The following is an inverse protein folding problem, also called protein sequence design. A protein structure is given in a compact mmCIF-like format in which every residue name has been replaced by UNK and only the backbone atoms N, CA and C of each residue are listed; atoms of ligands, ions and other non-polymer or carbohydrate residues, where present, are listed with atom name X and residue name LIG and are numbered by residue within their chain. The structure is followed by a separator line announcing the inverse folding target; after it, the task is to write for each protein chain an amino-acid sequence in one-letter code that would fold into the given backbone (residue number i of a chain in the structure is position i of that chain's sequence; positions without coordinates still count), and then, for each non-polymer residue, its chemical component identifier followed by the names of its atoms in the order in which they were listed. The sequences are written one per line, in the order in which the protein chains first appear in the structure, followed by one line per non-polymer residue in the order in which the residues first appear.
data_IF_539421173160
#
_entry.id   IF_539421173160
#
_cell.length_a   1.000
_cell.length_b   1.000
_cell.length_c   1.000
_cell.angle_alpha   90.00
_cell.angle_beta   90.00
_cell.angle_gamma   90.00
#
_symmetry.space_group_name_H-M   'P 1'
#
loop_
_entity.id
_entity.type
_entity.pdbx_description
1 polymer ?
#
# COMPACT_ATOMS: atom_id res chain seq x y z
N UNK A 1 6.98 5.33 -12.95
CA UNK A 1 5.87 4.21 -11.90
C UNK A 1 4.48 5.03 -12.05
N UNK A 2 3.62 4.13 -12.30
CA UNK A 2 1.94 4.56 -12.49
C UNK A 2 1.45 3.73 -11.09
N UNK A 3 0.53 4.76 -10.51
CA UNK A 3 -0.16 4.23 -9.69
C UNK A 3 -1.33 3.63 -9.95
N UNK A 4 -1.71 2.12 -10.05
CA UNK A 4 -2.49 1.47 -11.40
C UNK A 4 -2.59 0.54 -12.43
N UNK A 5 -3.23 -0.55 -13.04
CA UNK A 5 -3.17 -1.32 -13.91
C UNK A 5 -1.92 -0.69 -15.44
N UNK A 6 -1.25 -1.03 -15.73
CA UNK A 6 -0.56 -0.59 -16.75
C UNK A 6 -0.19 -1.51 -17.27
N UNK A 7 -0.23 -1.52 -18.88
CA UNK A 7 0.29 -2.24 -19.80
C UNK A 7 1.91 -1.69 -20.34
N UNK A 8 2.89 -2.81 -19.64
CA UNK A 8 4.51 -2.14 -20.23
C UNK A 8 4.82 -2.33 -21.28
N UNK A 9 4.74 -2.82 -21.64
CA UNK A 9 4.60 -3.15 -23.49
C UNK A 9 3.98 -1.90 -24.38
N UNK A 10 2.82 -1.65 -24.33
CA UNK A 10 2.30 -0.66 -25.13
C UNK A 10 2.53 0.95 -24.52
N UNK A 11 3.00 0.77 -22.53
CA UNK A 11 2.82 2.55 -22.43
C UNK A 11 1.66 2.95 -21.83
N UNK A 12 0.66 1.97 -22.10
CA UNK A 12 -0.80 2.54 -21.74
C UNK A 12 -1.14 2.07 -20.03
N UNK A 13 -1.51 3.15 -19.49
CA UNK A 13 -2.49 3.21 -18.27
C UNK A 13 -3.55 3.35 -18.13
N UNK A 14 -4.30 1.61 -18.02
CA UNK A 14 -5.85 1.67 -18.16
C UNK A 14 -6.44 2.52 -17.44
N UNK A 15 -6.76 2.03 -16.01
CA UNK A 15 -7.54 2.83 -15.06
C UNK A 15 -7.09 3.37 -13.71
N UNK A 16 -6.79 4.60 -13.89
CA UNK A 16 -6.38 5.36 -12.96
C UNK A 16 -7.22 6.79 -12.61
N UNK A 17 -8.24 6.08 -11.40
CA UNK A 17 -9.36 6.83 -11.18
C UNK A 17 -8.90 8.31 -10.61
N UNK A 18 -8.05 8.23 -9.62
CA UNK A 18 -8.09 9.77 -9.18
C UNK A 18 -6.91 10.85 -9.64
N UNK A 19 -6.33 10.26 -11.06
CA UNK A 19 -5.74 11.28 -12.09
C UNK A 19 -7.07 11.29 -13.13
N UNK A 20 -7.82 10.97 -13.41
CA UNK A 20 -9.41 10.88 -13.82
C UNK A 20 -8.74 10.43 -15.41
N UNK A 21 -7.81 9.34 -15.38
CA UNK A 21 -7.08 8.46 -16.48
C UNK A 21 -8.07 7.59 -17.10
N UNK A 22 -7.89 6.85 -18.70
CA UNK A 22 -9.00 5.92 -18.97
C UNK A 22 -8.09 5.95 -20.25
N UNK A 23 -7.11 4.53 -20.28
CA UNK A 23 -6.61 4.34 -21.14
C UNK A 23 -5.64 5.65 -21.93
N UNK A 24 -5.15 5.94 -21.06
CA UNK A 24 -3.68 6.80 -21.56
C UNK A 24 -2.54 6.66 -21.82
N UNK A 25 -2.14 6.39 -23.39
CA UNK A 25 -0.69 6.08 -23.76
C UNK A 25 0.38 7.41 -23.11
N UNK A 26 0.82 7.10 -21.77
CA UNK A 26 1.27 7.89 -20.86
C UNK A 26 2.70 7.99 -21.68
N UNK A 27 3.44 6.75 -22.06
CA UNK A 27 4.96 6.72 -22.93
C UNK A 27 4.95 7.26 -24.07
N UNK A 28 3.77 7.10 -25.07
CA UNK A 28 3.54 7.85 -25.97
C UNK A 28 3.79 9.83 -25.99
N UNK A 29 3.03 9.92 -25.20
CA UNK A 29 2.79 11.36 -24.54
C UNK A 29 4.11 11.92 -23.84
N UNK A 30 4.89 11.21 -23.13
CA UNK A 30 6.10 11.98 -22.85
C UNK A 30 7.35 11.85 -23.73
N UNK A 31 7.63 10.94 -25.01
CA UNK A 31 8.55 10.69 -25.96
C UNK A 31 7.68 11.97 -26.98
N UNK A 32 6.86 12.11 -27.21
CA UNK A 32 6.70 13.19 -28.31
C UNK A 32 6.91 14.71 -27.51
N UNK A 33 6.77 14.70 -26.18
CA UNK A 33 6.77 15.89 -25.39
C UNK A 33 8.81 16.29 -25.61
N UNK A 34 9.07 14.61 -24.85
CA UNK A 34 10.94 15.23 -24.57
C UNK A 34 11.73 14.63 -25.24
N UNK A 35 11.44 14.09 -26.79
CA UNK A 35 12.42 13.26 -27.57
C UNK A 35 12.96 12.44 -26.85
N UNK A 36 12.99 11.54 -26.18
CA UNK A 36 13.47 10.66 -25.33
C UNK A 36 12.66 9.14 -25.51
N UNK A 37 12.97 7.92 -25.25
CA UNK A 37 12.67 6.52 -24.80
C UNK A 37 11.79 6.80 -23.49
N UNK A 38 10.42 6.30 -23.56
CA UNK A 38 9.80 6.02 -22.17
C UNK A 38 9.41 4.49 -21.77
N UNK A 39 9.49 4.47 -20.70
CA UNK A 39 9.18 2.97 -20.33
C UNK A 39 8.13 3.07 -19.04
N UNK A 40 7.40 2.92 -18.51
CA UNK A 40 6.47 2.55 -17.77
C UNK A 40 5.71 1.19 -17.34
N UNK A 41 5.82 1.05 -15.69
CA UNK A 41 5.10 0.01 -15.40
C UNK A 41 4.49 1.15 -14.35
N UNK A 42 3.53 -0.19 -13.45
CA UNK A 42 3.07 -0.01 -12.20
C UNK A 42 4.06 0.22 -11.35
N UNK A 43 3.58 1.08 -10.28
CA UNK A 43 4.73 1.84 -9.32
C UNK A 43 5.57 1.06 -8.40
N UNK A 44 4.39 0.04 -7.85
CA UNK A 44 5.08 -1.19 -6.97
C UNK A 44 6.08 -2.17 -7.63
N UNK A 45 5.16 -1.83 -8.49
CA UNK A 45 6.59 -3.20 -9.77
C UNK A 45 7.95 -2.66 -10.20
N UNK A 46 7.56 -1.46 -10.07
CA UNK A 46 9.05 -0.17 -10.43
C UNK A 46 10.12 -0.31 -9.00
N UNK A 47 9.23 -0.09 -8.23
CA UNK A 47 10.11 0.09 -6.47
C UNK A 47 10.37 -1.61 -6.47
N UNK A 48 9.93 -2.71 -6.69
CA UNK A 48 10.51 -4.19 -6.37
C UNK A 48 11.94 -4.24 -7.32
N UNK A 49 11.80 -3.77 -8.71
CA UNK A 49 12.68 -3.69 -9.84
C UNK A 49 13.98 -2.45 -8.93
N UNK A 50 13.68 -1.80 -8.49
CA UNK A 50 14.77 -0.65 -7.38
C UNK A 50 15.19 -1.00 -6.12
N UNK A 51 14.10 -2.14 -5.53
CA UNK A 51 15.11 -2.85 -4.40
C UNK A 51 16.13 -3.97 -4.80
N UNK A 52 15.22 -4.62 -5.95
CA UNK A 52 16.46 -5.81 -6.27
C UNK A 52 17.59 -5.19 -6.79
N UNK A 53 17.47 -4.28 -7.68
CA UNK A 53 19.01 -4.28 -8.40
C UNK A 53 19.59 -3.11 -7.32
N UNK A 54 19.30 -2.09 -6.60
CA UNK A 54 20.16 -1.08 -6.06
C UNK A 54 19.25 -1.10 -4.22
N UNK A 55 18.73 -1.97 -4.19
CA UNK A 55 18.41 -1.71 -2.44
C UNK A 55 18.38 -2.91 -2.19
N UNK A 56 17.69 -3.39 -0.91
CA UNK A 56 17.61 -4.76 0.32
C UNK A 56 17.59 -5.75 -0.86
N UNK A 57 17.03 -6.16 -1.77
CA UNK A 57 16.83 -7.22 -2.77
C UNK A 57 18.40 -7.40 -3.29
N UNK A 58 18.90 -6.67 -3.42
CA UNK A 58 20.16 -7.04 -4.25
C UNK A 58 21.11 -8.80 -4.14
N UNK A 59 21.19 -9.40 -5.04
CA UNK A 59 22.12 -10.62 -5.29
C UNK A 59 20.63 -11.78 -5.06
N UNK A 60 19.19 -11.33 -4.62
CA UNK A 60 17.80 -12.41 -4.34
C UNK A 60 17.34 -12.64 -6.28
N UNK A 61 16.68 -13.58 -6.02
CA UNK A 61 16.10 -13.74 -7.25
C UNK A 61 15.02 -13.62 -7.05
N UNK A 62 14.15 -13.92 -6.03
CA UNK A 62 12.99 -14.40 -5.72
C UNK A 62 12.70 -13.35 -4.09
N UNK A 63 12.10 -12.16 -4.41
CA UNK A 63 11.29 -11.07 -3.31
C UNK A 63 9.62 -11.13 -3.93
N UNK A 64 9.02 -10.60 -2.56
CA UNK A 64 7.88 -9.80 -2.38
C UNK A 64 8.48 -8.69 -2.33
N UNK A 65 7.90 -7.95 -2.66
CA UNK A 65 7.88 -6.27 -1.73
C UNK A 65 6.36 -5.53 -1.63
N UNK A 66 6.14 -5.20 -0.82
CA UNK A 66 5.21 -4.61 0.24
C UNK A 66 5.46 -2.60 -0.05
N UNK A 67 4.62 -2.16 -0.76
CA UNK A 67 4.51 -0.38 -0.47
C UNK A 67 3.11 -0.22 0.52
N UNK A 68 3.53 0.44 1.87
CA UNK A 68 2.48 0.50 2.74
C UNK A 68 2.81 2.02 2.81
N UNK A 69 1.62 2.68 2.11
CA UNK A 69 1.26 3.90 2.01
C UNK A 69 0.17 4.16 1.84
N UNK A 70 -0.67 5.36 1.16
CA UNK A 70 -2.94 5.82 1.00
C UNK A 70 -3.52 4.06 0.89
N UNK A 71 -2.85 3.50 0.16
CA UNK A 71 -3.08 1.99 -0.26
C UNK A 71 -1.86 1.02 0.47
N UNK A 72 -1.95 -0.18 -0.44
CA UNK A 72 -1.26 -1.03 -0.46
C UNK A 72 -0.93 -1.44 -1.45
N UNK A 73 0.74 -1.39 -2.18
CA UNK A 73 0.87 -1.84 -3.23
C UNK A 73 2.03 -3.00 -3.14
N UNK A 74 2.10 -4.04 -4.09
CA UNK A 74 2.86 -5.03 -4.21
C UNK A 74 3.91 -5.48 -5.35
N UNK A 75 4.97 -5.69 -5.52
CA UNK A 75 5.73 -6.09 -6.07
C UNK A 75 6.23 -7.75 -6.10
N UNK A 76 6.03 -8.21 -7.00
CA UNK A 76 6.80 -9.93 -6.76
C UNK A 76 7.49 -9.86 -7.94
N UNK A 77 9.02 -10.51 -7.57
CA UNK A 77 9.87 -11.01 -8.42
C UNK A 77 10.37 -11.98 -8.32
N UNK A 78 10.25 -12.79 -9.29
CA UNK A 78 10.66 -14.35 -9.49
C UNK A 78 11.56 -14.54 -10.45
N UNK A 79 12.69 -15.98 -10.38
CA UNK A 79 13.69 -15.71 -11.18
C UNK A 79 14.13 -14.79 -11.87
N UNK A 80 14.53 -12.87 -10.35
CA UNK A 80 15.20 -12.28 -11.02
C UNK A 80 14.15 -11.54 -12.45
N UNK A 81 12.91 -11.87 -12.14
CA UNK A 81 11.53 -11.18 -13.55
C UNK A 81 10.66 -10.76 -12.28
N UNK A 82 10.07 -9.26 -12.85
CA UNK A 82 9.25 -9.37 -12.41
C UNK A 82 7.66 -10.26 -12.71
N UNK A 83 6.88 -10.17 -11.79
CA UNK A 83 5.65 -10.92 -11.84
C UNK A 83 4.36 -10.12 -13.00
N UNK A 84 3.92 -10.35 -13.99
CA UNK A 84 3.17 -8.84 -14.20
C UNK A 84 1.63 -10.00 -14.65
N UNK A 85 1.69 -11.27 -14.97
CA UNK A 85 0.56 -11.90 -15.07
C UNK A 85 0.49 -11.82 -16.62
N UNK A 86 -0.15 -12.65 -17.25
CA UNK A 86 -1.13 -12.14 -18.30
C UNK A 86 -1.63 -11.11 -19.06
N UNK A 87 -2.46 -10.61 -17.69
CA UNK A 87 -3.12 -8.90 -18.29
C UNK A 87 -2.33 -7.71 -17.30
N UNK A 88 -1.48 -7.92 -17.29
CA UNK A 88 -0.23 -6.95 -16.25
C UNK A 88 -0.82 -6.64 -15.09
N UNK A 89 -1.84 -7.12 -14.35
CA UNK A 89 -2.33 -6.85 -13.22
C UNK A 89 -1.80 -7.96 -11.95
N UNK A 90 -1.14 -8.77 -12.22
CA UNK A 90 -0.85 -9.49 -11.03
C UNK A 90 -0.16 -9.06 -9.99
N UNK A 91 0.07 -9.61 -8.70
CA UNK A 91 0.81 -8.80 -7.51
C UNK A 91 0.02 -7.73 -6.84
N UNK A 92 -1.48 -7.80 -7.12
CA UNK A 92 -2.68 -7.28 -6.34
C UNK A 92 -2.67 -7.65 -4.89
N UNK A 93 -1.62 -8.08 -3.88
CA UNK A 93 -1.83 -8.10 -2.60
C UNK A 93 -2.64 -7.84 -1.64
N UNK A 94 -2.68 -6.23 -1.98
CA UNK A 94 -3.23 -5.28 -1.15
C UNK A 94 -5.21 -5.94 -1.84
N UNK A 95 -5.82 -6.46 -2.14
CA UNK A 95 -6.81 -6.56 -2.71
C UNK A 95 -7.24 -8.41 -2.17
N UNK A 96 -6.15 -9.22 -1.50
CA UNK A 96 -6.40 -10.42 -0.94
C UNK A 96 -7.54 -10.38 -0.20
N UNK A 97 -8.34 -11.13 0.36
CA UNK A 97 -9.47 -11.50 1.39
C UNK A 97 -8.49 -11.83 2.48
N UNK A 98 -8.32 -10.79 3.35
CA UNK A 98 -7.51 -11.69 4.80
C UNK A 98 -8.81 -11.99 6.27
N UNK A 99 -9.57 -11.03 5.83
CA UNK A 99 -10.69 -11.21 6.74
C UNK A 99 -12.14 -10.82 6.24
N UNK A 100 -13.15 -12.43 6.48
CA UNK A 100 -14.20 -12.30 5.78
C UNK A 100 -15.08 -11.06 6.11
N UNK A 101 -15.59 -11.00 5.28
CA UNK A 101 -16.78 -9.71 6.35
C UNK A 101 -16.43 -8.77 6.69
N UNK A 102 -15.06 -8.01 6.62
CA UNK A 102 -14.16 -7.27 7.47
C UNK A 102 -14.77 -5.81 6.64
N UNK A 103 -13.60 -4.78 6.41
CA UNK A 103 -14.08 -3.33 6.27
C UNK A 103 -14.01 -3.39 4.77
N UNK A 104 -15.35 -2.79 4.15
CA UNK A 104 -15.34 -2.51 2.66
C UNK A 104 -14.26 -1.64 2.33
N UNK A 105 -13.57 -2.34 1.35
CA UNK A 105 -12.60 -1.98 0.41
C UNK A 105 -13.05 -1.45 -1.09
N UNK A 106 -12.16 -0.15 -1.41
CA UNK A 106 -12.17 0.57 -2.36
C UNK A 106 -12.34 -0.35 -3.91
N UNK A 107 -12.42 -1.50 -3.86
CA UNK A 107 -12.43 -2.74 -5.22
C UNK A 107 -13.46 -3.34 -4.86
N UNK A 108 -14.55 -3.52 -4.01
CA UNK A 108 -15.93 -3.45 -3.94
C UNK A 108 -16.22 -4.72 -3.24
N UNK A 109 -14.36 -5.33 -2.85
CA UNK A 109 -14.99 -6.39 -1.72
C UNK A 109 -14.47 -6.06 -0.43
N UNK A 110 -15.19 -7.11 0.36
CA UNK A 110 -15.11 -6.71 2.40
C UNK A 110 -13.52 -7.57 2.63
N UNK A 111 -12.89 -6.68 3.66
CA UNK A 111 -11.77 -7.50 4.29
C UNK A 111 -10.59 -7.40 3.74
N UNK A 112 -10.03 -7.07 2.65
CA UNK A 112 -9.02 -6.48 1.89
C UNK A 112 -7.80 -6.49 3.09
N UNK A 113 -6.96 -6.82 2.84
CA UNK A 113 -5.52 -6.52 3.02
C UNK A 113 -5.00 -5.12 3.46
N UNK A 114 -5.07 -4.70 2.04
CA UNK A 114 -5.11 -2.86 1.77
C UNK A 114 -6.41 -1.82 2.60
N UNK A 115 -7.69 -2.56 2.65
CA UNK A 115 -8.44 -1.79 4.03
C UNK A 115 -8.22 -2.19 5.30
N UNK A 116 -7.10 -3.18 5.36
CA UNK A 116 -6.90 -3.23 7.02
C UNK A 116 -5.30 -2.76 7.66
N UNK A 117 -4.54 -2.99 6.64
CA UNK A 117 -3.15 -2.68 6.91
C UNK A 117 -2.58 -1.42 6.39
N UNK A 118 -3.19 -0.40 5.30
CA UNK A 118 -2.66 0.94 4.81
C UNK A 118 -3.03 1.66 6.20
N UNK A 119 -1.46 2.70 5.40
CA UNK A 119 -1.49 4.07 6.16
C UNK A 119 -3.03 4.53 6.20
N UNK A 120 -3.92 4.69 5.80
CA UNK A 120 -5.67 4.97 5.94
C UNK A 120 -6.33 4.15 6.69
N UNK A 121 -5.36 2.97 6.88
CA UNK A 121 -6.58 2.13 7.78
C UNK A 121 -6.31 2.16 9.19
N UNK A 122 -4.76 2.48 9.02
CA UNK A 122 -3.86 2.95 10.92
C UNK A 122 -4.43 4.11 10.98
N UNK A 123 -4.73 5.09 10.39
CA UNK A 123 -5.19 6.30 10.99
C UNK A 123 -6.92 6.14 10.90
N UNK A 124 -7.54 5.12 10.38
CA UNK A 124 -9.27 4.49 10.59
C UNK A 124 -9.33 4.45 12.14
N UNK A 125 -7.95 3.60 12.55
CA UNK A 125 -7.71 3.20 13.85
C UNK A 125 -7.51 3.72 14.72
N UNK A 126 -7.19 4.96 14.73
CA UNK A 126 -6.73 5.82 15.69
C UNK A 126 -7.60 6.72 15.87
N UNK A 127 -8.32 7.06 14.72
CA UNK A 127 -9.60 8.05 14.80
C UNK A 127 -11.20 7.36 15.67
N UNK A 128 -10.98 6.17 15.19
CA UNK A 128 -12.00 4.81 16.35
C UNK A 128 -11.55 5.21 17.47
N UNK A 129 -10.72 4.63 17.66
CA UNK A 129 -9.87 4.29 19.27
C UNK A 129 -10.02 5.92 20.13
N UNK A 130 -9.35 7.31 19.55
CA UNK A 130 -9.71 8.42 20.04
C UNK A 130 -10.59 9.01 21.13
N UNK A 131 -11.80 8.41 20.33
CA UNK A 131 -13.14 8.53 21.20
C UNK A 131 -13.18 7.77 22.66
N UNK A 132 -12.10 6.61 23.00
CA UNK A 132 -12.37 6.12 24.19
C UNK A 132 -11.30 6.34 24.73
N UNK A 133 -10.35 7.48 24.46
CA UNK A 133 -9.33 7.57 25.36
C UNK A 133 -8.83 9.28 25.42
N UNK A 134 -9.84 10.21 25.88
CA UNK A 134 -10.04 11.56 26.06
C UNK A 134 -8.89 12.33 26.26
N UNK A 135 -8.30 11.42 27.00
CA UNK A 135 -6.75 12.34 27.77
C UNK A 135 -5.42 11.75 26.29
N UNK A 136 -5.71 11.19 25.22
CA UNK A 136 -4.45 10.92 25.01
C UNK A 136 -4.41 12.00 24.35
N UNK A 137 -2.67 11.60 24.03
CA UNK A 137 -1.70 12.78 23.20
C UNK A 137 -2.42 13.05 21.88
N UNK A 138 -3.02 11.50 21.17
CA UNK A 138 -3.28 12.05 19.85
C UNK A 138 -4.50 13.26 19.82
N UNK A 139 -5.25 13.12 20.41
CA UNK A 139 -6.75 14.24 20.89
C UNK A 139 -5.76 15.68 20.99
N UNK A 140 -4.98 15.40 21.84
CA UNK A 140 -4.05 16.78 22.07
C UNK A 140 -3.21 17.18 20.76
N UNK A 141 -3.03 16.39 19.54
CA UNK A 141 -2.18 16.53 18.81
C UNK A 141 -2.68 16.84 17.94
N UNK A 142 -4.50 16.78 17.80
CA UNK A 142 -5.53 17.03 16.55
C UNK A 142 -6.26 18.09 17.06
N UNK A 143 -6.03 18.79 18.48
CA UNK A 143 -6.57 19.97 18.69
C UNK A 143 -7.73 19.53 19.39
N UNK A 144 -8.37 18.02 19.77
CA UNK A 144 -9.43 17.99 20.48
C UNK A 144 -10.66 17.13 19.34
N UNK A 145 -9.96 17.38 17.77
CA UNK A 145 -10.37 16.90 16.71
C UNK A 145 -10.14 15.69 16.36
N UNK A 146 -10.63 14.36 16.42
CA UNK A 146 -10.70 13.06 15.94
C UNK A 146 -10.15 12.86 14.33
N UNK A 147 -10.97 13.71 13.79
CA UNK A 147 -10.82 13.87 11.97
C UNK A 147 -9.36 14.52 11.33
N UNK A 148 -8.63 14.78 12.27
CA UNK A 148 -7.37 15.80 11.86
C UNK A 148 -6.06 14.97 12.70
N UNK A 149 -6.43 13.61 12.96
CA UNK A 149 -5.21 12.67 13.36
C UNK A 149 -4.93 12.04 12.11
N UNK A 150 -3.41 12.44 12.35
CA UNK A 150 -2.71 11.32 11.03
C UNK A 150 -1.92 10.64 11.50
N UNK A 151 -1.01 9.94 10.37
CA UNK A 151 -0.06 9.02 10.75
C UNK A 151 1.17 9.39 11.54
N UNK A 152 1.54 10.88 11.52
CA UNK A 152 2.76 11.28 12.22
C UNK A 152 2.60 11.55 13.55
N UNK A 153 0.97 11.98 13.98
CA UNK A 153 0.62 12.06 15.59
C UNK A 153 0.66 10.85 16.20
N UNK A 154 0.71 9.71 15.35
CA UNK A 154 -0.06 8.19 15.27
C UNK A 154 1.61 7.82 15.94
N UNK A 155 2.67 7.75 15.12
CA UNK A 155 3.72 7.85 15.53
C UNK A 155 4.65 8.54 16.37
N UNK A 156 4.62 9.62 16.45
CA UNK A 156 4.64 10.43 17.55
C UNK A 156 4.16 9.90 19.08
N UNK A 157 3.02 9.54 19.24
CA UNK A 157 2.21 9.42 20.56
C UNK A 157 3.01 7.86 20.60
N UNK A 158 3.35 6.74 20.07
CA UNK A 158 3.94 5.75 20.43
C UNK A 158 5.14 5.79 20.61
N UNK A 159 6.05 7.05 20.26
CA UNK A 159 7.31 7.12 21.30
C UNK A 159 7.33 7.95 22.30
N UNK A 160 5.64 8.47 22.64
CA UNK A 160 5.58 8.56 24.00
C UNK A 160 4.79 7.65 24.66
N UNK A 161 4.84 6.92 24.57
CA UNK A 161 4.17 5.97 25.15
C UNK A 161 2.39 5.84 25.50
N UNK A 162 2.07 6.65 24.65
CA UNK A 162 0.47 6.90 24.21
C UNK A 162 -0.20 5.89 24.31
N UNK A 163 -1.28 5.12 25.52
CA UNK A 163 -2.00 4.48 25.37
C UNK A 163 -2.54 3.84 24.21
N UNK A 164 -3.55 4.97 23.71
CA UNK A 164 -4.30 4.78 22.13
C UNK A 164 -3.18 4.59 21.20
N UNK A 165 -1.91 5.26 21.04
CA UNK A 165 -1.19 5.17 19.81
C UNK A 165 -0.60 3.75 20.22
N UNK A 166 -0.35 3.45 21.22
CA UNK A 166 0.03 1.59 21.54
C UNK A 166 -0.86 0.70 20.91
N UNK A 167 -1.75 1.13 21.14
CA UNK A 167 -3.31 0.37 20.77
C UNK A 167 -3.55 0.11 19.58
N UNK A 168 -3.23 1.44 19.05
CA UNK A 168 -3.46 1.56 17.36
C UNK A 168 -2.50 0.64 16.88
N UNK A 169 -0.96 0.90 17.20
CA UNK A 169 0.09 -0.10 16.32
C UNK A 169 -0.31 -1.38 16.85
N UNK A 170 -0.88 -1.80 17.97
CA UNK A 170 -1.22 -3.72 18.34
C UNK A 170 -1.80 -4.04 17.47
N UNK A 171 -3.37 -2.95 17.13
CA UNK A 171 -4.48 -3.51 16.20
C UNK A 171 -3.47 -3.84 14.89
N UNK A 172 -2.67 -2.64 14.25
CA UNK A 172 -2.78 -2.83 13.42
C UNK A 172 -1.36 -3.84 12.87
N UNK A 173 -0.55 -4.25 13.98
CA UNK A 173 0.70 -5.07 13.97
C UNK A 173 -0.28 -6.55 13.75
N UNK A 174 -1.07 -6.95 14.64
CA UNK A 174 -1.85 -7.99 14.58
C UNK A 174 -2.69 -7.89 13.10
N UNK A 175 -2.94 -7.12 12.61
CA UNK A 175 -3.66 -7.19 11.06
C UNK A 175 -2.82 -7.48 10.26
N UNK A 176 -1.67 -7.15 10.44
CA UNK A 176 -0.40 -7.31 9.28
C UNK A 176 0.07 -8.87 9.53
N UNK A 177 0.02 -8.67 10.76
CA UNK A 177 0.65 -10.43 10.89
C UNK A 177 -0.57 -12.28 10.60
N UNK A 178 -1.44 -11.18 10.39
CA UNK A 178 -2.29 -12.41 9.62
C UNK A 178 -2.15 -12.76 8.75
N UNK A 179 -1.53 -12.43 7.54
CA UNK A 179 -0.45 -12.41 6.09
C UNK A 179 0.45 -13.33 6.09
N UNK A 180 1.28 -13.20 7.35
CA UNK A 180 2.52 -13.46 7.72
C UNK A 180 2.18 -14.77 8.64
N UNK A 181 1.44 -15.28 9.14
CA UNK A 181 1.51 -16.35 9.74
C UNK A 181 1.32 -17.69 8.98
N UNK A 182 2.58 -18.19 8.95
CA UNK A 182 2.54 -19.38 8.43
C UNK A 182 2.59 -20.42 9.55
N UNK A 183 1.29 -21.12 9.50
CA UNK A 183 0.84 -22.20 10.38
C UNK A 183 1.95 -23.63 10.07
N UNK A 184 2.74 -23.52 11.36
CA UNK A 184 3.63 -24.68 11.42
C UNK A 184 3.08 -25.71 11.03
N UNK A 185 2.23 -26.24 10.02
CA UNK A 185 1.59 -27.64 10.08
C UNK A 185 2.15 -28.33 8.45
N UNK A 186 3.63 -27.63 8.23
CA UNK A 186 4.50 -28.89 7.34
C UNK A 186 5.35 -28.82 7.44
#
# INVERSE_FOLDING_TARGET
GIPGPTNFRTGVAYEVPFLGWSNVNICEMLEERFHVPVFCDNDANLNALGEMHFGAGRGRRDMVLLTLGTGLGCGIIVDGRILRGANNVAAEAGHMVIENGGVQCVCGKRGCFESLCSATALVRYAKELAKQYPDSILLRYAGGEPEKIDGKMIYNGCLKEDPASLRVRDIFVEKEGRLFRWDKQF
#
